data_IF_841447343507
#
_entry.id   IF_841447343507
#
_cell.length_a   1.000
_cell.length_b   1.000
_cell.length_c   1.000
_cell.angle_alpha   90.00
_cell.angle_beta   90.00
_cell.angle_gamma   90.00
#
_symmetry.space_group_name_H-M   'P 1'
#
loop_
_entity.id
_entity.type
_entity.pdbx_description
1 polymer ?
#
# COMPACT_ATOMS: atom_id res chain seq x y z
N UNK A 1 -8.60 -26.72 -7.59
CA UNK A 1 -7.47 -26.51 -8.96
C UNK A 1 -6.43 -25.81 -8.61
N UNK A 2 -4.95 -26.34 -8.76
CA UNK A 2 -4.31 -25.01 -9.14
C UNK A 2 -4.22 -23.99 -10.45
N UNK A 3 -4.53 -22.79 -10.05
CA UNK A 3 -4.65 -22.08 -11.48
C UNK A 3 -3.49 -21.34 -11.77
N UNK A 4 -2.59 -20.90 -10.75
CA UNK A 4 -1.05 -20.69 -11.52
C UNK A 4 0.12 -21.66 -10.83
N UNK A 5 0.99 -21.79 -11.75
CA UNK A 5 1.98 -22.72 -11.66
C UNK A 5 2.70 -22.06 -10.06
N UNK A 6 3.85 -23.47 -9.66
CA UNK A 6 4.57 -22.92 -8.04
C UNK A 6 4.99 -22.29 -8.66
N UNK A 7 6.09 -21.31 -9.44
CA UNK A 7 6.97 -20.28 -9.89
C UNK A 7 6.31 -19.07 -9.56
N UNK A 8 5.24 -18.82 -10.18
CA UNK A 8 4.38 -17.58 -9.93
C UNK A 8 3.72 -17.27 -8.58
N UNK A 9 3.26 -18.55 -8.05
CA UNK A 9 2.43 -18.31 -6.50
C UNK A 9 3.58 -17.89 -5.88
N UNK A 10 5.33 -18.46 -5.65
CA UNK A 10 6.14 -17.78 -5.37
C UNK A 10 6.24 -16.02 -5.71
N UNK A 11 6.35 -15.63 -6.68
CA UNK A 11 6.80 -14.60 -6.88
C UNK A 11 5.69 -13.44 -6.53
N UNK A 12 4.37 -14.28 -6.42
CA UNK A 12 2.92 -13.29 -5.80
C UNK A 12 3.24 -13.34 -4.50
N UNK A 13 3.81 -14.35 -3.98
CA UNK A 13 4.24 -13.90 -2.28
C UNK A 13 5.29 -13.12 -1.92
N UNK A 14 6.40 -13.00 -2.48
CA UNK A 14 7.34 -12.08 -1.92
C UNK A 14 6.82 -10.95 -2.88
N UNK A 15 6.23 -10.60 -3.62
CA UNK A 15 6.00 -9.41 -4.01
C UNK A 15 4.31 -8.86 -3.29
N UNK A 16 3.55 -9.17 -2.51
CA UNK A 16 2.72 -9.07 -1.33
C UNK A 16 3.57 -8.75 -0.14
N UNK A 17 4.09 -9.93 0.14
CA UNK A 17 5.41 -9.09 1.64
C UNK A 17 5.71 -7.78 1.26
N UNK A 18 6.58 -7.69 0.63
CA UNK A 18 6.86 -6.42 -0.21
C UNK A 18 6.62 -5.04 0.10
N UNK A 19 5.29 -5.33 -1.28
CA UNK A 19 4.06 -4.43 -0.83
C UNK A 19 3.32 -4.02 0.20
N UNK A 20 2.68 -4.94 1.22
CA UNK A 20 2.20 -4.86 2.44
C UNK A 20 3.58 -4.01 3.53
N UNK A 21 4.72 -4.21 3.53
CA UNK A 21 5.87 -3.65 4.42
C UNK A 21 5.98 -2.31 3.61
N UNK A 22 6.35 -1.99 2.72
CA UNK A 22 6.07 -0.38 2.05
C UNK A 22 5.23 0.35 1.71
N UNK A 23 3.85 -0.53 1.80
CA UNK A 23 2.96 0.82 1.74
C UNK A 23 2.01 0.77 3.25
N UNK A 24 2.51 -0.57 4.55
CA UNK A 24 2.41 0.19 5.62
C UNK A 24 3.03 1.13 6.10
N UNK A 25 4.11 0.95 6.17
CA UNK A 25 4.73 2.16 6.58
C UNK A 25 5.12 3.59 6.20
N UNK A 26 4.71 3.66 4.62
CA UNK A 26 3.83 4.79 3.78
C UNK A 26 2.84 5.07 4.79
N UNK A 27 1.82 4.27 4.64
CA UNK A 27 0.54 4.97 5.36
C UNK A 27 0.83 5.25 7.14
N UNK A 28 1.58 4.89 7.82
CA UNK A 28 2.06 5.27 9.09
C UNK A 28 2.29 6.75 8.93
N UNK A 29 3.44 7.22 8.03
CA UNK A 29 4.21 8.14 8.47
C UNK A 29 3.26 9.19 7.64
N UNK A 30 2.37 8.60 6.50
CA UNK A 30 1.33 9.76 6.15
C UNK A 30 0.65 10.49 7.55
N UNK A 31 0.06 9.47 8.39
CA UNK A 31 -0.95 9.26 9.07
C UNK A 31 -0.11 10.73 10.48
N UNK A 32 1.35 10.35 10.53
CA UNK A 32 1.90 11.39 11.21
C UNK A 32 2.59 12.50 10.38
N UNK A 33 1.97 12.93 9.43
CA UNK A 33 1.59 14.03 8.79
C UNK A 33 3.73 14.74 8.60
N UNK A 34 4.34 13.31 8.26
CA UNK A 34 5.95 13.36 8.09
C UNK A 34 6.42 14.22 6.88
N UNK A 35 6.87 15.37 7.12
CA UNK A 35 7.36 16.52 6.11
C UNK A 35 8.09 15.80 4.85
N UNK A 36 8.90 14.71 5.06
CA UNK A 36 9.27 14.56 4.17
C UNK A 36 9.06 13.50 2.99
N UNK A 37 7.51 13.16 3.44
CA UNK A 37 6.73 13.01 2.35
C UNK A 37 5.34 14.05 1.73
N UNK A 38 5.75 15.26 1.94
CA UNK A 38 5.13 16.48 1.47
C UNK A 38 4.95 16.45 -0.13
N UNK A 39 6.42 15.94 -0.69
CA UNK A 39 6.24 16.28 -2.11
C UNK A 39 5.22 15.05 -2.84
N UNK A 40 4.94 14.20 -2.00
CA UNK A 40 4.02 13.36 -2.94
C UNK A 40 2.46 13.63 -2.29
N UNK A 41 2.22 14.78 -1.86
CA UNK A 41 0.86 15.38 -1.55
C UNK A 41 0.35 15.70 -3.36
N UNK A 42 -1.04 15.97 -3.39
CA UNK A 42 -1.73 16.51 -4.65
C UNK A 42 -1.01 17.98 -4.72
N UNK A 43 -1.16 18.52 -5.56
CA UNK A 43 -0.33 20.10 -5.75
C UNK A 43 -0.94 20.73 -5.21
N UNK A 44 -0.37 21.32 -4.48
CA UNK A 44 -1.19 22.65 -3.78
C UNK A 44 -1.22 23.63 -4.24
N UNK A 45 -1.86 24.75 -4.51
CA UNK A 45 -0.84 26.39 -5.07
C UNK A 45 -0.51 26.81 -3.99
N UNK A 46 0.67 27.38 -4.01
CA UNK A 46 1.24 28.40 -3.18
C UNK A 46 -0.16 29.30 -2.74
N UNK A 47 -0.01 29.64 -1.16
CA UNK A 47 -0.82 30.82 -1.07
C UNK A 47 -0.49 31.86 -1.51
N UNK A 48 -1.05 32.37 -2.01
CA UNK A 48 -0.65 34.25 -3.06
C UNK A 48 -0.93 35.31 -1.82
N UNK A 49 -1.53 34.83 -1.09
CA UNK A 49 -1.84 35.97 0.61
C UNK A 49 -1.75 35.29 1.60
N UNK A 50 -1.14 35.91 2.70
CA UNK A 50 -1.07 35.76 3.97
C UNK A 50 -2.55 34.90 4.92
N UNK A 51 -3.67 35.45 4.45
CA UNK A 51 -4.73 35.28 4.82
C UNK A 51 -5.22 34.06 4.27
N UNK A 52 -5.03 33.29 3.26
CA UNK A 52 -4.85 31.69 2.71
C UNK A 52 -3.73 31.16 3.45
N UNK A 53 -2.89 31.52 3.99
CA UNK A 53 -2.25 30.46 5.12
C UNK A 53 -2.79 29.04 5.53
N UNK A 54 -3.61 29.63 6.41
CA UNK A 54 -4.64 28.78 7.37
C UNK A 54 -5.40 27.54 6.09
N UNK A 55 -6.07 27.89 5.03
CA UNK A 55 -6.77 27.05 3.93
C UNK A 55 -5.07 26.19 3.39
N UNK A 56 -4.40 26.61 3.21
CA UNK A 56 -3.56 25.86 2.59
C UNK A 56 -2.73 24.61 3.62
N UNK A 57 -2.68 25.28 4.92
CA UNK A 57 -2.31 24.12 5.77
C UNK A 57 -3.67 23.19 6.36
N UNK A 58 -4.89 23.56 6.02
CA UNK A 58 -5.84 22.75 6.10
C UNK A 58 -5.64 21.51 4.97
N UNK A 59 -5.37 22.26 3.56
CA UNK A 59 -5.82 21.52 2.67
C UNK A 59 -4.47 20.32 2.32
N UNK A 60 -3.29 20.41 2.83
CA UNK A 60 -2.24 19.60 2.97
C UNK A 60 -2.53 18.92 3.81
N UNK A 61 -2.86 18.74 5.32
CA UNK A 61 -2.99 17.87 6.39
C UNK A 61 -4.63 16.91 5.60
N UNK A 62 -5.38 17.33 5.00
CA UNK A 62 -6.11 16.51 4.03
C UNK A 62 -5.62 15.75 2.83
N UNK A 63 -5.02 16.05 2.27
CA UNK A 63 -4.16 15.15 1.58
C UNK A 63 -3.15 14.24 1.68
N UNK A 64 -2.94 14.37 3.16
CA UNK A 64 -1.81 13.42 4.36
C UNK A 64 -2.77 12.87 4.40
N UNK A 65 -4.21 12.84 5.05
CA UNK A 65 -4.86 12.14 5.52
C UNK A 65 -5.46 11.08 4.22
N UNK A 66 -5.99 11.56 2.76
CA UNK A 66 -6.62 10.98 1.91
C UNK A 66 -5.04 9.96 1.44
N UNK A 67 -3.91 10.31 0.78
CA UNK A 67 -2.83 9.39 0.88
C UNK A 67 -2.50 8.40 2.13
N UNK A 68 -2.82 8.85 3.70
CA UNK A 68 -2.56 7.54 4.26
C UNK A 68 -3.79 6.45 4.25
N UNK A 69 -4.78 6.91 3.54
CA UNK A 69 -5.96 5.80 3.64
C UNK A 69 -5.85 5.22 2.33
N UNK A 70 -5.38 5.96 1.37
CA UNK A 70 -5.55 4.58 -0.11
C UNK A 70 -4.03 3.69 0.30
N UNK A 71 -2.54 4.44 1.06
CA UNK A 71 -2.10 3.37 0.96
C UNK A 71 -2.43 1.95 2.18
N UNK A 72 -3.25 2.67 3.25
CA UNK A 72 -4.09 1.35 3.84
C UNK A 72 -4.75 0.44 3.04
N UNK A 73 -5.62 0.99 2.12
CA UNK A 73 -6.48 0.16 1.38
C UNK A 73 -5.37 -0.59 0.90
N UNK A 74 -4.70 0.26 -0.10
CA UNK A 74 -3.72 -1.03 -0.83
C UNK A 74 -2.58 -1.85 0.35
N UNK A 75 -2.59 -1.62 1.09
CA UNK A 75 -1.74 -2.34 1.91
C UNK A 75 -2.50 -3.95 2.68
N UNK A 76 -4.43 -3.56 2.66
CA UNK A 76 -5.41 -4.72 2.99
C UNK A 76 -5.64 -5.61 1.76
N UNK A 77 -5.34 -4.75 0.46
CA UNK A 77 -5.87 -5.48 -0.98
C UNK A 77 -3.95 -6.38 -1.22
N UNK A 78 -3.23 -5.97 -0.89
CA UNK A 78 -1.82 -6.84 -0.70
C UNK A 78 -2.00 -8.00 0.58
N UNK A 79 -2.42 -7.75 1.69
CA UNK A 79 -2.99 -8.98 2.04
C UNK A 79 -4.13 -9.96 1.78
N UNK A 80 -5.00 -9.68 1.26
CA UNK A 80 -5.69 -10.25 0.41
C UNK A 80 -5.14 -10.99 -0.55
N UNK A 81 -4.47 -10.72 -1.56
CA UNK A 81 -3.68 -11.22 -2.54
C UNK A 81 -2.20 -12.55 -1.80
N UNK A 82 -1.83 -11.86 -0.76
CA UNK A 82 -1.31 -12.88 -0.19
C UNK A 82 -1.55 -14.11 0.34
N UNK A 83 -2.59 -13.84 1.34
CA UNK A 83 -3.76 -15.18 1.56
C UNK A 83 -4.27 -15.88 0.05
N UNK A 84 -4.53 -15.71 -0.82
CA UNK A 84 -4.96 -16.52 -2.50
C UNK A 84 -3.73 -17.43 -2.16
N UNK A 85 -2.73 -16.46 -2.53
CA UNK A 85 -0.72 -16.84 -2.85
C UNK A 85 -0.88 -18.06 -2.31
N UNK A 86 -0.50 -17.41 -0.82
CA UNK A 86 -0.41 -18.72 0.21
C UNK A 86 -1.55 -20.37 0.11
N UNK A 87 -2.64 -19.91 0.02
CA UNK A 87 -3.26 -20.78 -0.18
C UNK A 87 -3.28 -21.85 -1.49
N UNK A 88 -3.36 -20.94 -2.94
CA UNK A 88 -2.55 -21.50 -4.12
C UNK A 88 -1.13 -22.18 -3.97
N UNK A 89 -0.07 -21.38 -3.42
CA UNK A 89 0.94 -22.65 -2.98
C UNK A 89 1.17 -23.84 -1.91
N UNK A 90 0.23 -23.84 -1.27
CA UNK A 90 -0.31 -25.19 -0.24
C UNK A 90 -1.03 -25.97 -1.37
N UNK A 91 -2.19 -25.59 -1.97
CA UNK A 91 -2.56 -26.80 -2.48
C UNK A 91 -1.83 -27.42 -3.93
N UNK A 92 -0.89 -26.36 -4.22
CA UNK A 92 0.11 -27.07 -5.50
C UNK A 92 1.28 -28.09 -4.87
N UNK A 93 1.65 -27.64 -3.33
CA UNK A 93 2.51 -28.15 -2.58
C UNK A 93 2.15 -29.66 -2.54
N UNK A 94 0.34 -30.11 -2.02
CA UNK A 94 -0.25 -31.19 -1.75
C UNK A 94 -0.23 -31.91 -3.01
N UNK A 95 -0.33 -31.14 -4.22
CA UNK A 95 -0.54 -32.06 -5.54
C UNK A 95 1.17 -32.85 -5.85
N UNK A 96 2.05 -31.75 -5.48
CA UNK A 96 3.46 -31.81 -6.39
C UNK A 96 3.96 -33.32 -4.88
N UNK A 97 3.77 -33.60 -3.61
CA UNK A 97 3.87 -34.65 -2.85
C UNK A 97 2.80 -35.82 -2.91
N UNK A 98 1.96 -36.05 -3.68
CA UNK A 98 1.16 -37.05 -4.23
C UNK A 98 1.29 -37.67 -5.29
N UNK A 99 2.82 -38.01 -5.74
CA UNK A 99 3.67 -38.83 -6.60
C UNK A 99 4.38 -39.44 -5.87
#
# INVERSE_FOLDING_TARGET
>A
MPVCGPKLSLCGLILSVWGIVQLGLMGIFYHFHSVALAEDLPEVEPPEHVKDLDKFYSEIDRGFTQNAYNCWIAALLYLVTLAISVHQFWANNRSSLSV
#
